data_IF_731589714759
#
_entry.id   IF_731589714759
#
_cell.length_a   1.000
_cell.length_b   1.000
_cell.length_c   1.000
_cell.angle_alpha   90.00
_cell.angle_beta   90.00
_cell.angle_gamma   90.00
#
_symmetry.space_group_name_H-M   'P 1'
#
loop_
_entity.id
_entity.type
_entity.pdbx_description
1 polymer ?
#
# COMPACT_ATOMS: atom_id res chain seq x y z
N UNK A 1 -17.78 8.50 13.50
CA UNK A 1 -16.19 8.91 14.50
C UNK A 1 -15.28 7.98 14.49
N UNK A 2 -14.67 7.37 13.36
CA UNK A 2 -13.76 6.42 13.52
C UNK A 2 -12.53 6.86 13.84
N UNK A 3 -12.62 6.20 15.51
CA UNK A 3 -11.45 6.01 15.89
C UNK A 3 -9.58 5.53 15.38
N UNK A 4 -9.69 6.01 13.82
CA UNK A 4 -8.30 5.27 13.81
C UNK A 4 -7.09 5.57 14.38
N UNK A 5 -6.72 4.74 15.09
CA UNK A 5 -5.20 5.34 15.63
C UNK A 5 -4.13 4.15 14.76
N UNK A 6 -2.56 5.14 14.89
CA UNK A 6 -2.05 4.51 14.19
C UNK A 6 -1.52 3.15 14.48
N UNK A 7 -2.36 2.42 15.34
CA UNK A 7 -1.98 1.01 15.49
C UNK A 7 -2.63 0.18 14.69
N UNK A 8 -3.48 0.32 14.16
CA UNK A 8 -4.75 -0.52 13.04
C UNK A 8 -4.67 -0.55 11.99
N UNK A 9 -3.07 0.41 10.98
CA UNK A 9 -2.58 0.16 9.99
C UNK A 9 -2.61 -1.52 9.90
N UNK A 10 -1.65 -1.92 10.03
CA UNK A 10 -1.34 -3.22 9.94
C UNK A 10 -2.11 -4.21 9.68
N UNK A 11 -2.96 -4.24 10.51
CA UNK A 11 -4.19 -5.74 10.31
C UNK A 11 -5.26 -5.33 8.99
N UNK A 12 -5.53 -3.81 8.97
CA UNK A 12 -6.23 -3.59 7.46
C UNK A 12 -5.34 -4.47 6.02
N UNK A 13 -4.44 -4.46 6.16
CA UNK A 13 -3.90 -5.13 5.19
C UNK A 13 -4.53 -6.76 4.77
N UNK A 14 -5.18 -7.77 5.28
CA UNK A 14 -5.83 -8.23 5.67
C UNK A 14 -7.21 -8.51 5.22
N UNK A 15 -8.31 -7.06 5.08
CA UNK A 15 -8.99 -6.73 4.79
C UNK A 15 -9.18 -6.83 2.92
N UNK A 16 -8.19 -6.94 2.37
CA UNK A 16 -7.62 -6.83 0.81
C UNK A 16 -8.25 -7.88 0.12
N UNK A 17 -9.67 -7.56 -0.61
CA UNK A 17 -10.63 -8.93 -1.22
C UNK A 17 -9.82 -8.74 -2.51
N UNK A 18 -8.92 -8.46 -2.42
CA UNK A 18 -8.28 -8.37 -4.20
C UNK A 18 -8.99 -7.79 -5.31
N UNK A 19 -9.99 -6.64 -5.34
CA UNK A 19 -10.81 -6.39 -6.32
C UNK A 19 -10.37 -5.78 -7.25
N UNK A 20 -8.96 -5.13 -7.22
CA UNK A 20 -8.26 -4.15 -7.77
C UNK A 20 -8.93 -2.86 -8.08
N UNK A 21 -9.73 -2.21 -7.46
CA UNK A 21 -10.39 -1.25 -7.80
C UNK A 21 -9.27 -0.09 -7.34
N UNK A 22 -8.57 0.13 -6.49
CA UNK A 22 -7.40 1.01 -6.09
C UNK A 22 -6.05 0.86 -6.82
N UNK A 23 -6.06 0.12 -7.44
CA UNK A 23 -5.36 0.03 -8.98
C UNK A 23 -5.67 0.83 -9.87
N UNK A 24 -7.02 0.38 -10.04
CA UNK A 24 -7.78 1.26 -11.58
C UNK A 24 -8.18 2.69 -11.32
N UNK A 25 -7.42 3.46 -10.13
CA UNK A 25 -8.21 4.59 -9.75
C UNK A 25 -6.50 5.03 -9.23
N UNK A 26 -5.47 4.18 -9.85
CA UNK A 26 -4.35 5.10 -8.99
C UNK A 26 -3.77 5.66 -10.23
N UNK A 27 -3.40 7.32 -9.85
CA UNK A 27 -3.25 8.35 -11.07
C UNK A 27 -1.69 7.82 -11.92
N UNK A 28 -0.69 7.57 -10.46
CA UNK A 28 0.53 6.84 -11.09
C UNK A 28 0.72 5.56 -11.76
N UNK A 29 -0.02 4.36 -11.20
CA UNK A 29 0.21 3.34 -12.00
C UNK A 29 -0.46 3.41 -13.60
N UNK A 30 -1.04 4.67 -13.78
CA UNK A 30 -1.92 5.02 -15.19
C UNK A 30 -0.95 5.87 -16.10
N UNK A 31 0.02 6.28 -15.52
CA UNK A 31 1.49 6.83 -16.75
C UNK A 31 3.02 5.89 -16.18
N UNK A 32 3.23 5.28 -15.73
CA UNK A 32 4.74 4.58 -15.66
C UNK A 32 4.21 3.28 -14.79
N UNK A 33 5.08 2.38 -16.03
CA UNK A 33 4.69 0.89 -15.60
C UNK A 33 5.93 -0.02 -14.47
N UNK A 34 7.31 1.59 -13.84
CA UNK A 34 7.57 1.48 -13.02
C UNK A 34 7.28 1.09 -11.67
N UNK A 35 5.42 1.88 -11.81
CA UNK A 35 4.96 1.59 -10.36
C UNK A 35 4.00 0.48 -10.42
N UNK A 36 4.28 -0.57 -10.44
CA UNK A 36 2.71 -1.94 -10.00
C UNK A 36 1.44 -1.60 -9.64
N UNK A 37 1.09 -0.85 -8.69
CA UNK A 37 0.31 -0.07 -8.23
C UNK A 37 -0.33 -0.73 -6.97
N UNK A 38 -1.35 0.66 -6.23
CA UNK A 38 -0.73 0.99 -4.75
C UNK A 38 -1.24 -0.38 -4.00
N UNK A 39 -1.86 -1.33 -4.89
CA UNK A 39 -2.61 -2.91 -3.81
C UNK A 39 -0.74 -3.46 -3.84
N UNK A 40 -0.63 -3.86 -5.22
CA UNK A 40 0.57 -4.62 -5.38
C UNK A 40 1.89 -3.97 -4.25
N UNK A 41 2.35 -3.18 -4.09
CA UNK A 41 3.57 -2.05 -3.54
C UNK A 41 3.04 -2.26 -1.69
N UNK A 42 1.76 -2.06 -1.74
CA UNK A 42 1.18 -2.33 -0.28
C UNK A 42 0.39 -3.59 0.36
N UNK A 43 -0.97 -4.15 0.35
CA UNK A 43 -1.22 -5.08 1.18
C UNK A 43 -0.73 -6.37 0.82
N UNK A 44 -0.24 -6.39 -0.33
CA UNK A 44 0.42 -7.54 -1.03
C UNK A 44 1.88 -7.46 -0.98
N UNK A 45 2.64 -6.49 -0.73
CA UNK A 45 3.88 -6.62 -0.94
C UNK A 45 4.25 -6.72 0.87
N UNK A 46 3.40 -5.70 1.60
CA UNK A 46 3.74 -5.75 3.29
C UNK A 46 3.32 -7.16 4.00
N UNK A 47 2.98 -8.32 3.74
CA UNK A 47 3.12 -9.66 3.68
C UNK A 47 4.24 -10.11 3.67
N UNK A 48 5.44 -9.58 2.77
CA UNK A 48 6.47 -10.01 2.48
C UNK A 48 7.85 -9.07 3.53
N UNK A 49 7.34 -7.80 4.04
CA UNK A 49 8.10 -7.09 4.80
C UNK A 49 7.88 -7.31 6.56
N UNK A 50 7.40 -8.28 7.01
CA UNK A 50 6.67 -9.01 8.21
C UNK A 50 8.66 -9.12 8.63
N UNK A 51 8.91 -9.65 9.81
CA UNK A 51 9.91 -9.70 10.06
C UNK A 51 10.76 -11.07 10.33
N UNK A 52 11.76 -10.49 9.80
CA UNK A 52 12.43 -12.19 9.43
C UNK A 52 11.98 -12.52 7.89
N UNK A 53 11.60 -11.82 7.18
CA UNK A 53 11.78 -12.12 5.58
C UNK A 53 13.03 -11.81 5.06
N UNK A 54 13.39 -12.09 4.14
CA UNK A 54 14.32 -11.31 2.90
C UNK A 54 13.67 -10.00 2.46
N UNK A 55 13.95 -8.96 2.67
CA UNK A 55 13.56 -7.56 2.55
C UNK A 55 13.19 -7.63 0.82
N UNK A 56 12.04 -7.07 0.70
CA UNK A 56 11.51 -7.54 -0.65
C UNK A 56 12.29 -6.56 -1.85
N UNK A 57 12.82 -7.02 -2.94
CA UNK A 57 13.35 -6.40 -3.66
C UNK A 57 12.90 -5.65 -4.29
N UNK A 58 11.59 -5.32 -4.15
CA UNK A 58 10.99 -4.34 -5.00
C UNK A 58 10.89 -3.08 -4.47
N UNK A 59 11.45 -2.21 -4.95
CA UNK A 59 11.54 -0.57 -4.65
C UNK A 59 10.98 0.37 -5.09
N UNK A 60 9.58 -0.27 -6.12
CA UNK A 60 8.90 0.42 -6.62
C UNK A 60 7.58 1.11 -5.86
N UNK A 61 7.28 0.32 -4.29
CA UNK A 61 6.75 1.32 -3.45
C UNK A 61 7.47 3.04 -3.12
N UNK A 62 8.65 3.01 -3.97
CA UNK A 62 9.13 4.50 -3.59
C UNK A 62 8.62 5.53 -4.62
N UNK A 63 7.76 4.40 -5.88
CA UNK A 63 6.88 5.82 -6.87
C UNK A 63 5.53 6.02 -6.65
N UNK A 64 5.17 5.86 -4.87
CA UNK A 64 3.76 6.11 -4.62
C UNK A 64 4.09 7.55 -4.21
N UNK A 65 3.44 8.26 -4.67
CA UNK A 65 3.14 9.69 -4.54
C UNK A 65 2.42 10.50 -2.92
N UNK A 66 1.71 8.70 -2.52
CA UNK A 66 0.95 9.37 -1.31
C UNK A 66 -0.27 10.46 -1.84
N UNK A 67 -0.67 10.53 -2.64
CA UNK A 67 -2.34 10.91 -3.34
C UNK A 67 -3.29 10.36 -3.15
N UNK A 68 -3.55 9.35 -1.45
CA UNK A 68 -4.70 8.55 -1.20
C UNK A 68 -5.63 8.39 -1.59
N UNK A 69 -5.87 8.19 -2.92
CA UNK A 69 -7.01 8.16 -3.96
C UNK A 69 -7.22 6.48 -2.95
N UNK A 70 -6.46 5.82 -3.56
CA UNK A 70 -6.36 4.14 -3.34
C UNK A 70 -7.08 3.77 -1.90
N UNK A 71 -7.55 4.54 -0.65
CA UNK A 71 -7.70 4.40 0.55
C UNK A 71 -9.04 4.85 0.44
N UNK A 72 -9.52 6.00 -0.32
CA UNK A 72 -10.95 6.66 -0.83
C UNK A 72 -11.85 5.85 -1.50
N UNK A 73 -11.49 5.09 -2.45
CA UNK A 73 -11.61 3.90 -3.33
C UNK A 73 -11.97 2.70 -2.49
N UNK A 74 -11.46 2.43 -1.31
CA UNK A 74 -10.93 0.96 -1.03
C UNK A 74 -12.52 0.43 -0.65
N UNK A 75 -13.46 -0.63 -1.23
CA UNK A 75 -14.17 -1.16 -0.45
C UNK A 75 -14.60 -1.33 1.12
N UNK A 76 -13.32 -2.21 1.44
CA UNK A 76 -13.14 -2.60 2.31
C UNK A 76 -12.35 -1.95 3.74
N UNK A 77 -11.76 -0.51 3.11
CA UNK A 77 -11.38 0.57 4.01
C UNK A 77 -9.52 0.20 4.52
N UNK A 78 -8.61 -0.76 3.48
CA UNK A 78 -7.63 -1.00 3.98
C UNK A 78 -6.75 0.67 3.56
N UNK A 79 -5.97 0.81 4.78
CA UNK A 79 -4.78 1.69 4.48
C UNK A 79 -3.72 1.83 4.15
N UNK A 80 -4.02 1.22 2.50
CA UNK A 80 -3.24 1.11 1.49
C UNK A 80 -2.03 2.34 1.76
N UNK A 81 -2.32 3.43 1.61
CA UNK A 81 -1.53 4.66 1.65
C UNK A 81 -0.59 5.11 2.46
N UNK A 82 -1.11 4.57 3.92
CA UNK A 82 -0.45 4.49 5.28
C UNK A 82 0.59 3.07 5.25
N UNK A 83 -0.03 2.06 4.50
CA UNK A 83 1.19 1.14 4.34
C UNK A 83 2.26 1.52 3.54
N UNK A 84 1.98 1.99 2.29
CA UNK A 84 2.99 2.27 1.52
C UNK A 84 3.88 3.14 2.40
N UNK A 85 3.61 4.08 2.76
CA UNK A 85 4.55 5.67 3.76
C UNK A 85 5.04 4.75 4.65
N UNK A 86 4.64 4.00 5.56
CA UNK A 86 5.74 3.02 6.11
C UNK A 86 6.89 2.12 5.72
N UNK A 87 6.16 1.50 4.57
CA UNK A 87 7.36 0.72 3.46
C UNK A 87 8.00 1.80 2.82
N UNK A 88 7.93 2.80 2.63
CA UNK A 88 9.04 3.76 1.67
C UNK A 88 10.05 4.14 2.77
N UNK A 89 9.59 4.71 4.45
CA UNK A 89 10.18 4.73 5.35
C UNK A 89 11.35 4.08 5.88
N UNK A 90 11.13 2.72 5.41
CA UNK A 90 12.06 1.89 6.02
C UNK A 90 13.35 1.89 4.76
N UNK A 91 12.78 1.83 3.60
CA UNK A 91 13.59 2.30 2.30
C UNK A 91 14.60 3.12 2.60
N UNK A 92 14.43 3.98 3.31
CA UNK A 92 15.09 5.60 4.02
C UNK A 92 16.02 5.44 4.80
N UNK A 93 15.93 4.02 5.83
CA UNK A 93 16.36 4.03 6.78
C UNK A 93 18.15 2.94 6.83
#
# INVERSE_FOLDING_TARGET
MHTESWQSVGPTLDECIKCNICASYCPVAAVTDLFPGPKYVGPQAQRFRENGQPQTPDHSVDYCSGCRVCNEVCPTGVHITEINTRARAELAA
#
